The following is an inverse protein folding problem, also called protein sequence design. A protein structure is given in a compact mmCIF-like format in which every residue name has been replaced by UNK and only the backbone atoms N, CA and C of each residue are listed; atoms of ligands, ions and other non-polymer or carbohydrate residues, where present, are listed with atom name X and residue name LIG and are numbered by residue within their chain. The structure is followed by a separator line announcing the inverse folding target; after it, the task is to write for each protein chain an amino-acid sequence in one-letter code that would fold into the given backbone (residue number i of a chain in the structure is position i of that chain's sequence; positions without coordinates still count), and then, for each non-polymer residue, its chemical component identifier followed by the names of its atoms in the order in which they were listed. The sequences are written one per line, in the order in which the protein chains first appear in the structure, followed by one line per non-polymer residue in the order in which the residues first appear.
data_IF_677442367474
#
_entry.id   IF_677442367474
#
_cell.length_a   1.000
_cell.length_b   1.000
_cell.length_c   1.000
_cell.angle_alpha   90.00
_cell.angle_beta   90.00
_cell.angle_gamma   90.00
#
_symmetry.space_group_name_H-M   'P 1'
#
loop_
_entity.id
_entity.type
_entity.pdbx_description
1 polymer ?
#
# COMPACT_ATOMS: atom_id res chain seq x y z
N UNK A 1 -50.66 28.49 -31.27
CA UNK A 1 -48.88 28.99 -31.20
C UNK A 1 -48.85 27.13 -30.23
N UNK A 2 -47.53 26.28 -30.94
CA UNK A 2 -47.50 25.24 -30.08
C UNK A 2 -46.13 25.69 -29.61
N UNK A 3 -46.03 25.42 -28.34
CA UNK A 3 -44.89 24.98 -27.15
C UNK A 3 -44.00 24.03 -27.43
N UNK A 4 -43.19 24.39 -28.15
CA UNK A 4 -41.76 23.48 -27.69
C UNK A 4 -41.06 23.22 -26.50
N UNK A 5 -41.27 21.88 -25.94
CA UNK A 5 -40.80 21.36 -24.68
C UNK A 5 -39.43 21.32 -25.53
N UNK A 6 -38.29 22.06 -25.06
CA UNK A 6 -36.62 21.15 -24.92
C UNK A 6 -36.29 20.67 -23.62
N UNK A 7 -36.68 19.47 -24.27
CA UNK A 7 -36.06 18.27 -23.27
C UNK A 7 -34.67 17.92 -22.89
N UNK A 8 -33.56 18.93 -22.04
CA UNK A 8 -32.44 19.11 -22.02
C UNK A 8 -32.00 17.71 -21.45
N UNK A 9 -31.44 17.14 -21.84
CA UNK A 9 -30.90 15.90 -21.67
C UNK A 9 -29.39 16.17 -21.15
N UNK A 10 -29.15 16.26 -19.82
CA UNK A 10 -28.13 16.37 -19.29
C UNK A 10 -27.06 15.07 -19.29
N UNK A 11 -26.19 15.21 -20.05
CA UNK A 11 -25.30 14.49 -20.32
C UNK A 11 -24.53 14.31 -18.97
N UNK A 12 -25.14 13.25 -18.19
CA UNK A 12 -24.18 13.23 -17.30
C UNK A 12 -22.60 12.34 -17.22
N UNK A 13 -21.73 13.17 -17.27
CA UNK A 13 -20.38 12.20 -17.63
C UNK A 13 -19.75 11.73 -16.76
N UNK A 14 -19.74 10.27 -16.21
CA UNK A 14 -19.23 10.00 -15.28
C UNK A 14 -18.27 9.89 -15.56
N UNK A 15 -17.52 10.24 -14.87
CA UNK A 15 -15.79 10.12 -14.59
C UNK A 15 -15.68 8.44 -14.11
N UNK A 16 -15.33 7.68 -14.59
CA UNK A 16 -15.19 6.54 -14.36
C UNK A 16 -13.57 6.40 -13.46
N UNK A 17 -13.30 7.26 -12.69
CA UNK A 17 -12.13 7.42 -11.55
C UNK A 17 -11.78 5.83 -11.99
N UNK A 18 -10.82 4.64 -12.19
CA UNK A 18 -10.50 3.76 -11.96
C UNK A 18 -10.55 3.68 -10.09
N UNK A 19 -11.42 3.74 -9.04
CA UNK A 19 -11.46 3.36 -8.13
C UNK A 19 -12.33 2.08 -8.02
N UNK A 20 -11.45 1.25 -6.86
CA UNK A 20 -12.18 -0.20 -6.54
C UNK A 20 -13.60 -0.23 -6.20
N UNK A 21 -14.43 -0.83 -6.07
CA UNK A 21 -16.09 -0.78 -5.49
C UNK A 21 -15.98 -1.56 -3.99
N UNK A 22 -16.48 -0.84 -3.15
CA UNK A 22 -16.78 -1.37 -1.83
C UNK A 22 -16.63 -2.52 -1.39
N UNK A 23 -17.35 -3.55 -2.60
CA UNK A 23 -17.51 -4.96 -2.60
C UNK A 23 -15.63 -6.05 -2.90
N UNK A 24 -14.81 -5.15 -3.47
CA UNK A 24 -13.76 -5.72 -4.37
C UNK A 24 -12.89 -5.09 -2.67
N UNK A 25 -12.62 -4.08 -1.81
CA UNK A 25 -12.21 -3.48 -1.08
C UNK A 25 -12.36 -4.17 0.46
N UNK A 26 -14.15 -5.15 0.58
CA UNK A 26 -14.15 -5.98 1.75
C UNK A 26 -12.95 -7.12 1.17
N UNK A 27 -13.60 -7.69 -0.14
CA UNK A 27 -12.90 -9.07 -0.31
C UNK A 27 -10.85 -8.81 -0.08
N UNK A 28 -10.11 -7.58 -0.53
CA UNK A 28 -9.24 -7.92 0.16
C UNK A 28 -8.97 -7.55 1.83
N UNK A 29 -9.87 -7.04 2.30
CA UNK A 29 -9.65 -7.08 3.66
C UNK A 29 -9.99 -8.80 4.12
N UNK A 30 -10.79 -9.28 3.60
CA UNK A 30 -11.01 -10.47 3.97
C UNK A 30 -9.93 -11.66 3.77
N UNK A 31 -9.06 -11.27 2.87
CA UNK A 31 -8.17 -12.29 1.91
C UNK A 31 -6.77 -11.90 3.20
N UNK A 32 -6.62 -10.69 3.44
CA UNK A 32 -5.92 -10.39 5.01
C UNK A 32 -6.23 -10.76 6.05
N UNK A 33 -7.45 -10.57 6.01
CA UNK A 33 -7.73 -11.06 8.24
C UNK A 33 -7.25 -12.95 7.63
N UNK A 34 -7.55 -13.37 6.36
CA UNK A 34 -7.44 -14.79 6.92
C UNK A 34 -5.85 -15.55 6.52
N UNK A 35 -5.35 -14.23 6.00
CA UNK A 35 -3.63 -14.43 6.07
C UNK A 35 -2.84 -14.63 7.68
N UNK A 36 -3.64 -13.58 8.31
CA UNK A 36 -3.37 -13.19 9.69
C UNK A 36 -3.65 -14.12 10.26
N UNK A 37 -4.87 -14.66 9.89
CA UNK A 37 -5.31 -15.87 11.15
C UNK A 37 -4.02 -16.46 12.09
N UNK A 38 -3.81 -17.06 13.52
CA UNK A 38 -3.37 -18.11 14.03
C UNK A 38 -1.88 -17.00 13.64
N UNK A 39 -1.30 -16.44 12.97
CA UNK A 39 -0.26 -15.31 13.64
C UNK A 39 -0.01 -14.81 14.51
N UNK A 40 0.92 -14.44 14.83
CA UNK A 40 0.75 -13.50 16.65
C UNK A 40 1.45 -12.33 16.22
N UNK A 41 0.52 -11.35 14.96
CA UNK A 41 0.66 -10.42 14.36
C UNK A 41 0.10 -8.99 15.61
N UNK A 42 0.11 -7.71 15.80
CA UNK A 42 -0.40 -6.66 16.01
C UNK A 42 -0.90 -5.76 15.12
N UNK A 43 -1.20 -6.15 13.89
CA UNK A 43 -1.64 -5.10 12.96
C UNK A 43 -2.61 -4.19 13.22
N UNK A 44 -2.13 -2.70 12.81
CA UNK A 44 -3.52 -1.70 13.27
C UNK A 44 -4.04 -1.53 11.46
N UNK A 45 -5.07 -1.50 11.44
CA UNK A 45 -5.85 -1.06 9.78
C UNK A 45 -5.61 0.64 9.59
N UNK A 46 -5.58 0.94 8.67
CA UNK A 46 -5.91 2.79 8.50
C UNK A 46 -7.31 2.43 7.90
N UNK A 47 -7.47 3.83 7.56
CA UNK A 47 -8.69 4.11 6.87
C UNK A 47 -8.45 3.95 5.22
N UNK A 48 -7.50 4.09 4.92
CA UNK A 48 -7.24 3.41 3.74
C UNK A 48 -6.91 2.05 3.29
N UNK A 49 -6.99 0.92 4.49
CA UNK A 49 -6.61 -0.06 4.18
C UNK A 49 -5.11 -0.96 4.65
N UNK A 50 -4.39 -0.11 4.71
CA UNK A 50 -3.34 -0.16 4.88
C UNK A 50 -3.23 -1.13 6.45
N UNK A 51 -2.58 -2.26 6.72
CA UNK A 51 -2.01 -2.97 7.98
C UNK A 51 -0.89 -2.47 7.79
N UNK A 52 -0.61 -2.33 9.30
CA UNK A 52 0.80 -1.80 10.01
C UNK A 52 1.09 -2.22 11.42
N UNK A 53 2.57 -3.57 11.72
CA UNK A 53 2.95 -3.51 12.53
C UNK A 53 4.08 -2.63 13.17
N UNK A 54 4.34 -1.83 14.40
CA UNK A 54 6.09 -1.36 14.47
C UNK A 54 6.66 -2.42 15.08
N UNK A 55 7.84 -3.32 14.67
CA UNK A 55 8.50 -4.53 14.83
C UNK A 55 9.97 -3.66 16.05
N UNK A 56 10.06 -2.56 15.91
CA UNK A 56 10.98 -1.61 16.27
C UNK A 56 10.94 -0.39 15.99
N UNK A 57 10.75 0.54 16.88
CA UNK A 57 10.66 2.06 16.78
C UNK A 57 12.32 2.14 16.34
N UNK A 58 12.00 3.63 15.94
CA UNK A 58 13.16 4.39 14.79
C UNK A 58 13.59 5.07 16.06
N UNK A 59 15.03 5.63 16.15
CA UNK A 59 15.50 6.52 17.23
C UNK A 59 16.03 7.76 16.26
N UNK A 60 16.63 7.67 14.83
CA UNK A 60 17.32 8.55 14.63
C UNK A 60 16.40 9.97 13.96
N UNK A 61 16.72 10.24 12.36
CA UNK A 61 16.08 11.29 11.86
C UNK A 61 14.78 11.11 11.29
N UNK A 62 13.57 11.90 11.64
CA UNK A 62 12.36 11.75 10.86
C UNK A 62 12.25 11.60 9.18
N UNK A 63 11.57 11.04 9.23
CA UNK A 63 11.41 10.48 7.43
C UNK A 63 9.96 10.83 6.56
N UNK A 64 10.93 11.88 5.52
CA UNK A 64 9.52 13.01 4.67
C UNK A 64 9.66 12.61 4.08
N UNK A 65 8.23 13.08 2.55
CA UNK A 65 8.25 12.28 1.60
C UNK A 65 9.51 12.68 0.66
N UNK A 66 10.00 13.47 0.79
CA UNK A 66 11.32 14.40 0.04
C UNK A 66 12.59 13.34 0.43
N UNK A 67 12.52 12.24 1.15
CA UNK A 67 13.83 11.81 1.46
C UNK A 67 13.92 10.70 0.57
N UNK A 68 15.56 10.46 0.42
CA UNK A 68 15.85 9.27 -0.45
C UNK A 68 15.82 8.45 1.12
N UNK A 69 15.50 7.51 0.79
CA UNK A 69 15.59 5.65 2.48
C UNK A 69 16.17 4.87 1.65
N UNK A 70 17.01 4.77 2.23
CA UNK A 70 18.16 3.48 2.69
C UNK A 70 17.07 2.17 3.68
N UNK A 71 17.05 0.98 2.79
CA UNK A 71 15.96 0.17 3.22
C UNK A 71 16.76 -1.07 2.79
N UNK A 72 16.28 -2.20 3.56
CA UNK A 72 16.22 -3.19 3.37
C UNK A 72 15.25 -3.75 3.67
N UNK A 73 14.64 -4.94 2.58
CA UNK A 73 13.08 -5.89 3.16
C UNK A 73 12.74 -7.02 2.36
N UNK A 74 12.30 -7.99 2.54
CA UNK A 74 11.80 -8.47 2.20
C UNK A 74 10.08 -8.74 1.89
N UNK A 75 9.34 -8.66 0.65
CA UNK A 75 8.51 -8.35 -0.16
C UNK A 75 7.56 -10.00 -0.57
N UNK A 76 6.11 -10.14 -0.26
CA UNK A 76 5.72 -11.25 -0.76
C UNK A 76 4.33 -11.50 -0.94
N UNK A 77 4.03 -11.87 -1.75
CA UNK A 77 2.18 -12.35 -1.40
C UNK A 77 2.05 -12.99 -0.34
N UNK A 78 0.77 -12.77 -0.08
CA UNK A 78 0.15 -13.85 1.02
C UNK A 78 -0.06 -15.19 1.32
N UNK A 79 0.47 -16.21 -0.05
CA UNK A 79 0.69 -17.70 -0.32
C UNK A 79 2.00 -18.05 -0.08
N UNK A 80 2.55 -16.71 0.38
CA UNK A 80 4.25 -16.75 1.11
C UNK A 80 4.99 -16.79 -0.19
N UNK A 81 4.71 -16.63 -1.31
CA UNK A 81 5.46 -16.56 -2.87
C UNK A 81 6.65 -15.39 -2.21
N UNK A 82 7.72 -15.46 -2.54
CA UNK A 82 8.12 -14.21 -2.13
C UNK A 82 8.83 -13.70 -3.97
N UNK A 83 8.23 -11.86 -3.86
CA UNK A 83 8.48 -11.49 -5.66
C UNK A 83 9.47 -10.43 -4.97
N UNK A 84 10.08 -9.76 -4.28
CA UNK A 84 11.13 -8.96 -4.51
C UNK A 84 11.86 -9.61 -2.62
N UNK A 85 12.90 -8.62 -3.36
CA UNK A 85 14.24 -8.45 -1.31
C UNK A 85 15.51 -8.06 -2.20
N UNK A 86 15.71 -7.17 -0.58
CA UNK A 86 16.68 -6.54 -0.78
C UNK A 86 17.39 -7.12 0.92
N UNK A 87 18.15 -7.54 0.64
CA UNK A 87 18.98 -8.14 2.28
C UNK A 87 20.10 -6.81 2.74
N UNK A 88 20.69 -6.54 1.58
CA UNK A 88 21.59 -5.21 2.00
C UNK A 88 20.49 -4.31 1.29
N UNK A 89 21.48 -3.16 2.53
CA UNK A 89 20.38 -1.61 2.38
C UNK A 89 20.96 -1.04 0.86
N UNK A 90 19.55 -0.51 0.45
CA UNK A 90 19.79 -0.02 -1.11
C UNK A 90 18.64 1.45 -0.56
N UNK A 91 19.17 2.37 -2.04
CA UNK A 91 18.63 4.02 -1.64
C UNK A 91 17.65 3.73 -2.51
N UNK A 92 16.09 4.07 -2.18
CA UNK A 92 15.29 4.49 -3.21
C UNK A 92 14.80 5.67 -2.49
N UNK A 93 14.49 6.60 -3.84
CA UNK A 93 13.43 8.05 -3.03
C UNK A 93 12.30 7.47 -2.99
N UNK A 94 11.64 7.89 -1.64
CA UNK A 94 10.36 7.93 -1.03
C UNK A 94 9.20 7.95 -1.94
N UNK A 95 9.49 9.01 -3.00
CA UNK A 95 8.23 9.32 -3.91
C UNK A 95 8.03 8.36 -5.22
N UNK A 96 9.21 7.64 -4.74
CA UNK A 96 9.18 6.63 -5.77
C UNK A 96 8.64 5.40 -5.51
N UNK A 97 8.08 4.96 -4.28
CA UNK A 97 7.92 4.08 -3.86
C UNK A 97 6.52 4.04 -3.81
N UNK A 98 5.87 2.66 -4.04
CA UNK A 98 4.16 2.27 -3.70
C UNK A 98 3.65 3.00 -2.04
N UNK A 99 2.30 3.65 -2.80
CA UNK A 99 2.04 4.11 -1.87
C UNK A 99 1.55 3.73 -0.02
N UNK A 100 1.77 2.62 -0.21
CA UNK A 100 1.20 2.19 1.06
C UNK A 100 2.73 1.66 1.47
N UNK A 101 4.08 1.82 1.33
CA UNK A 101 4.91 2.47 1.60
C UNK A 101 5.21 3.82 2.10
N UNK A 102 4.85 4.63 0.99
CA UNK A 102 4.83 5.69 1.49
C UNK A 102 3.86 6.52 2.73
N UNK A 103 2.96 6.08 3.02
CA UNK A 103 2.13 6.07 4.18
C UNK A 103 2.52 5.18 5.75
N UNK A 104 3.23 4.23 5.65
CA UNK A 104 3.75 3.36 6.14
C UNK A 104 5.20 4.13 7.27
N UNK A 105 5.74 4.93 6.19
CA UNK A 105 7.02 4.91 6.57
C UNK A 105 7.04 6.63 6.83
N UNK A 106 6.57 7.73 6.10
CA UNK A 106 6.53 9.04 6.62
C UNK A 106 6.00 9.19 8.15
N UNK A 107 7.02 9.95 9.01
CA UNK A 107 6.76 10.35 10.34
C UNK A 107 7.08 9.66 10.91
N UNK A 108 7.78 8.16 10.34
CA UNK A 108 8.60 7.48 11.01
C UNK A 108 10.01 7.82 10.92
N UNK A 109 10.81 7.06 12.24
CA UNK A 109 12.25 7.58 12.04
C UNK A 109 13.15 6.45 11.88
N UNK A 110 14.28 7.06 11.30
CA UNK A 110 15.52 5.95 11.11
C UNK A 110 15.69 5.02 11.99
N UNK A 111 15.65 3.83 11.73
CA UNK A 111 15.49 2.54 12.45
C UNK A 111 15.07 2.00 12.86
N UNK A 112 13.46 2.26 12.14
CA UNK A 112 12.30 1.80 12.31
C UNK A 112 12.32 0.39 11.84
N UNK A 113 11.63 -0.43 12.12
CA UNK A 113 11.45 -1.75 11.65
C UNK A 113 10.03 -2.10 11.46
N UNK A 114 9.46 -2.60 10.01
CA UNK A 114 7.98 -2.55 9.87
C UNK A 114 7.39 -4.42 9.36
N UNK A 115 6.30 -4.34 9.96
CA UNK A 115 5.68 -5.43 8.97
C UNK A 115 4.22 -4.72 8.50
N UNK A 116 4.51 -4.56 7.23
CA UNK A 116 3.46 -4.34 6.80
C UNK A 116 2.53 -4.84 5.72
N UNK A 117 1.14 -4.50 5.57
CA UNK A 117 0.22 -5.36 4.53
C UNK A 117 -0.20 -4.81 3.16
N UNK A 118 0.33 -4.65 2.51
CA UNK A 118 -0.50 -3.25 1.47
C UNK A 118 -1.48 -3.65 0.67
N UNK A 119 -2.70 -3.15 0.74
CA UNK A 119 -3.61 -4.15 -0.06
C UNK A 119 -3.52 -3.27 -1.10
N UNK A 120 -4.01 -3.96 -2.83
CA UNK A 120 -3.65 -3.54 -4.01
C UNK A 120 -4.19 -1.76 -4.51
N UNK A 121 -5.09 -1.67 -3.68
CA UNK A 121 -5.19 -0.13 -4.08
C UNK A 121 -3.88 1.15 -3.96
N UNK A 122 -3.07 0.55 -2.68
CA UNK A 122 -1.96 1.35 -1.94
C UNK A 122 -0.55 0.70 -2.87
N UNK A 123 -0.66 -0.47 -3.60
CA UNK A 123 0.10 -1.27 -4.34
C UNK A 123 0.24 -1.39 -5.64
N UNK A 124 0.10 -2.31 -6.67
CA UNK A 124 0.07 -2.35 -7.75
C UNK A 124 -0.96 -2.19 -8.61
N UNK A 125 -2.09 -2.47 -7.72
CA UNK A 125 -3.43 -2.38 -8.34
C UNK A 125 -3.93 -3.65 -9.10
N UNK A 126 -5.41 -3.08 -10.05
CA UNK A 126 -5.42 -3.80 -11.17
C UNK A 126 -4.65 -4.69 -12.40
N UNK A 127 -3.72 -4.14 -12.42
CA UNK A 127 -2.43 -4.15 -13.52
C UNK A 127 -1.84 -5.20 -12.88
N UNK A 128 -0.93 -5.86 -11.66
CA UNK A 128 -0.44 -5.96 -10.95
C UNK A 128 1.25 -5.42 -11.49
N UNK A 129 2.50 -6.11 -11.05
CA UNK A 129 3.91 -6.05 -11.84
C UNK A 129 4.74 -7.26 -11.81
N UNK A 130 5.16 -7.51 -12.70
CA UNK A 130 6.24 -8.41 -13.29
C UNK A 130 5.83 -9.80 -12.50
N UNK A 131 6.38 -10.23 -11.14
CA UNK A 131 5.71 -11.54 -10.32
C UNK A 131 4.64 -11.19 -9.28
N UNK A 132 4.47 -9.57 -9.24
CA UNK A 132 2.79 -9.56 -8.89
C UNK A 132 1.68 -9.46 -9.85
N UNK A 133 0.75 -10.57 -9.04
CA UNK A 133 -0.76 -10.78 -9.80
C UNK A 133 -1.59 -9.13 -9.89
N UNK A 134 -2.22 -9.39 -10.31
CA UNK A 134 -3.42 -7.91 -10.61
C UNK A 134 -4.32 -8.24 -8.97
N UNK A 135 -4.18 -7.16 -8.27
CA UNK A 135 -5.48 -7.18 -7.09
C UNK A 135 -4.49 -8.33 -6.17
N UNK A 136 -3.51 -8.14 -6.43
CA UNK A 136 -2.78 -8.84 -5.04
C UNK A 136 -2.68 -8.11 -3.79
N UNK A 137 -2.74 -8.64 -2.93
CA UNK A 137 -2.48 -7.92 -1.46
C UNK A 137 -0.81 -8.38 -1.20
N UNK A 138 0.12 -7.45 -0.47
CA UNK A 138 1.55 -7.76 -0.32
C UNK A 138 2.26 -7.27 1.39
N UNK A 139 2.79 -8.52 1.26
CA UNK A 139 3.37 -8.65 2.75
C UNK A 139 4.63 -7.97 2.17
N UNK A 140 4.85 -7.61 3.65
CA UNK A 140 6.75 -6.93 3.57
C UNK A 140 6.71 -6.66 4.94
N UNK A 141 8.18 -7.27 5.08
CA UNK A 141 9.37 -6.61 6.40
C UNK A 141 10.16 -6.07 5.88
N UNK A 142 10.12 -5.08 6.65
CA UNK A 142 11.31 -3.67 6.19
C UNK A 142 11.87 -3.09 7.12
N UNK A 143 13.17 -2.77 6.84
CA UNK A 143 14.34 -2.11 8.01
C UNK A 143 14.54 -0.36 6.92
N UNK A 144 14.45 0.75 7.80
CA UNK A 144 15.08 1.66 7.62
C UNK A 144 16.04 2.03 7.95
N UNK A 145 17.41 1.74 7.38
CA UNK A 145 18.55 1.49 7.57
C UNK A 145 19.21 3.16 8.24
N UNK A 146 18.44 3.83 6.80
CA UNK A 146 19.21 5.15 6.83
C UNK A 146 18.15 6.60 5.80
N UNK A 147 18.52 7.35 6.53
CA UNK A 147 17.71 8.39 6.02
C UNK A 147 18.26 9.76 5.08
N UNK A 148 18.42 10.31 4.15
CA UNK A 148 18.90 10.97 3.06
C UNK A 148 18.26 12.47 2.78
#
# INVERSE_FOLDING_TARGET
MKAINILSLSLFCVLCACSYSEEQLTEFDQRIEKFTEGKSFHLVKSESGLYTEILKEGTGREIHLTDSIGVSYVGTLLSGKKFDEQKNTIYLPLRGVIDGWKEALIGQKQGVKLRIIVPPQLGYGAGGMDKVPANAPLYFELCVDDVK
#
